data_IF_928900524218
#
_entry.id   IF_928900524218
#
_cell.length_a   1.000
_cell.length_b   1.000
_cell.length_c   1.000
_cell.angle_alpha   90.00
_cell.angle_beta   90.00
_cell.angle_gamma   90.00
#
_symmetry.space_group_name_H-M   'P 1'
#
loop_
_entity.id
_entity.type
_entity.pdbx_description
1 polymer ?
#
# COMPACT_ATOMS: atom_id res chain seq x y z
N UNK A 1 35.70 8.43 3.78
CA UNK A 1 35.02 8.03 1.81
C UNK A 1 34.01 7.01 2.16
N UNK A 2 34.81 5.44 2.08
CA UNK A 2 33.74 4.55 2.27
C UNK A 2 32.89 4.20 3.09
N UNK A 3 33.41 5.07 4.59
CA UNK A 3 32.26 5.09 5.61
C UNK A 3 31.47 5.87 5.54
N UNK A 4 31.47 7.27 4.70
CA UNK A 4 30.33 7.78 4.50
C UNK A 4 29.89 7.72 3.30
N UNK A 5 29.87 6.92 2.52
CA UNK A 5 28.92 6.41 1.77
C UNK A 5 28.22 5.11 2.34
N UNK A 6 28.88 4.40 3.22
CA UNK A 6 28.03 2.85 3.55
C UNK A 6 26.79 3.74 4.70
N UNK A 7 27.46 4.92 5.53
CA UNK A 7 26.18 5.02 6.14
C UNK A 7 24.98 5.88 5.38
N UNK A 8 25.88 6.90 4.43
CA UNK A 8 24.69 7.26 3.51
C UNK A 8 23.83 6.44 2.96
N UNK A 9 24.67 4.93 2.50
CA UNK A 9 23.89 4.05 2.27
C UNK A 9 22.36 2.66 3.34
N UNK A 10 22.96 3.46 4.48
CA UNK A 10 22.58 2.23 5.20
C UNK A 10 21.15 3.71 6.14
N UNK A 11 21.44 4.59 6.23
CA UNK A 11 20.43 6.06 6.44
C UNK A 11 19.36 5.89 5.51
N UNK A 12 20.23 5.41 4.43
CA UNK A 12 18.72 5.54 2.91
C UNK A 12 17.64 4.13 3.20
N UNK A 13 18.76 2.77 3.32
CA UNK A 13 17.95 1.91 3.95
C UNK A 13 17.05 1.74 4.64
N UNK A 14 17.56 2.34 6.13
CA UNK A 14 16.81 2.20 7.76
C UNK A 14 15.42 3.14 7.02
N UNK A 15 15.40 4.51 6.18
CA UNK A 15 14.80 4.97 5.61
C UNK A 15 13.29 4.80 4.56
N UNK A 16 13.71 3.71 3.90
CA UNK A 16 13.05 2.65 2.90
C UNK A 16 11.93 1.58 3.63
N UNK A 17 13.20 0.76 4.80
CA UNK A 17 12.30 -0.30 5.60
C UNK A 17 11.16 0.66 6.24
N UNK A 18 11.60 2.00 7.22
CA UNK A 18 10.47 2.62 8.18
C UNK A 18 9.05 3.08 6.71
N UNK A 19 9.50 3.21 5.80
CA UNK A 19 8.64 3.79 4.72
C UNK A 19 7.74 2.67 4.48
N UNK A 20 8.42 1.71 4.42
CA UNK A 20 7.63 0.65 3.72
C UNK A 20 7.01 0.13 4.89
N UNK A 21 7.23 0.14 5.86
CA UNK A 21 6.56 -0.62 7.34
C UNK A 21 5.35 0.59 7.28
N UNK A 22 5.30 1.36 7.05
CA UNK A 22 4.40 3.11 7.17
C UNK A 22 3.34 2.26 6.19
N UNK A 23 3.62 2.62 4.53
CA UNK A 23 2.82 1.91 3.86
C UNK A 23 2.42 0.27 3.86
N UNK A 24 2.75 -0.10 4.71
CA UNK A 24 2.05 -2.14 4.96
C UNK A 24 0.80 -1.31 5.77
N UNK A 25 1.17 -0.66 6.81
CA UNK A 25 -0.02 -0.60 7.70
C UNK A 25 -1.24 0.19 7.18
N UNK A 26 -0.75 1.25 6.09
CA UNK A 26 -2.09 2.04 4.79
C UNK A 26 -2.48 0.69 4.42
N UNK A 27 -1.72 0.03 3.91
CA UNK A 27 -2.92 -0.84 3.14
C UNK A 27 -3.29 -1.86 3.67
N UNK A 28 -3.25 -2.53 4.84
CA UNK A 28 -3.76 -3.18 6.08
C UNK A 28 -5.34 -2.42 6.81
N UNK A 29 -5.33 -1.35 6.32
CA UNK A 29 -6.29 -0.05 6.76
C UNK A 29 -7.24 -0.28 5.35
N UNK A 30 -6.54 0.10 4.65
CA UNK A 30 -7.39 0.15 3.04
C UNK A 30 -8.16 -1.37 2.75
N UNK A 31 -7.28 -2.34 3.13
CA UNK A 31 -7.86 -4.04 3.13
C UNK A 31 -9.05 -4.01 3.91
N UNK A 32 -8.98 -3.37 5.01
CA UNK A 32 -9.91 -3.61 6.15
C UNK A 32 -11.36 -2.98 5.52
N UNK A 33 -11.45 -1.76 5.18
CA UNK A 33 -12.20 -1.09 4.90
C UNK A 33 -12.83 -1.35 3.53
N UNK A 34 -12.05 -2.27 2.41
CA UNK A 34 -12.97 -2.59 1.42
C UNK A 34 -13.58 -3.87 1.59
N UNK A 35 -12.89 -4.93 2.76
CA UNK A 35 -13.64 -6.03 3.25
C UNK A 35 -15.17 -5.36 3.84
N UNK A 36 -15.18 -4.47 4.65
CA UNK A 36 -16.84 -3.77 4.69
C UNK A 36 -17.53 -2.97 4.04
N UNK A 37 -16.80 -2.85 3.13
CA UNK A 37 -17.96 -2.33 1.89
C UNK A 37 -17.73 -3.12 0.42
N UNK A 38 -16.80 -4.08 0.36
CA UNK A 38 -17.60 -5.53 -0.09
C UNK A 38 -18.84 -5.60 0.44
N UNK A 39 -19.29 -6.02 2.03
CA UNK A 39 -20.24 -6.36 2.65
C UNK A 39 -21.52 -5.85 2.55
N UNK A 40 -21.41 -4.34 2.93
CA UNK A 40 -22.43 -2.77 2.35
C UNK A 40 -22.62 -3.00 0.79
N UNK A 41 -21.80 -3.54 -0.19
CA UNK A 41 -22.41 -3.66 -1.07
C UNK A 41 -23.24 -4.87 -1.63
N UNK A 42 -22.70 -6.48 -1.11
CA UNK A 42 -23.83 -7.30 -1.19
C UNK A 42 -24.95 -7.40 -0.37
N UNK A 43 -25.11 -6.23 0.46
CA UNK A 43 -26.34 -5.75 1.25
C UNK A 43 -27.14 -4.70 0.41
N UNK A 44 -26.56 -4.44 -0.48
CA UNK A 44 -27.37 -3.24 -0.74
C UNK A 44 -27.80 -3.54 -2.32
N UNK A 45 -27.01 -4.84 -2.70
CA UNK A 45 -27.60 -5.16 -4.10
C UNK A 45 -29.00 -5.96 -4.19
N UNK A 46 -29.18 -6.31 -3.12
CA UNK A 46 -30.37 -6.42 -2.84
C UNK A 46 -31.53 -5.56 -2.55
N UNK A 47 -31.51 -4.49 -1.85
CA UNK A 47 -32.25 -2.78 -2.38
C UNK A 47 -31.73 -2.04 -3.16
N UNK A 48 -30.97 -2.44 -4.56
CA UNK A 48 -30.39 -1.04 -5.05
C UNK A 48 -31.84 -0.36 -5.92
N UNK A 49 -32.50 -0.76 -5.61
CA UNK A 49 -33.71 -0.46 -6.90
C UNK A 49 -34.01 0.61 -6.02
N UNK A 50 -34.38 0.71 -4.14
CA UNK A 50 -34.57 1.24 -3.38
C UNK A 50 -33.64 2.57 -3.19
N UNK A 51 -32.59 2.11 -3.32
CA UNK A 51 -31.54 3.03 -2.60
C UNK A 51 -30.68 3.99 -3.66
N UNK A 52 -31.15 4.01 -4.73
CA UNK A 52 -30.31 4.92 -5.77
C UNK A 52 -29.08 5.32 -5.73
N UNK A 53 -28.96 7.10 -5.37
CA UNK A 53 -27.99 7.39 -5.43
C UNK A 53 -27.17 7.26 -4.24
N UNK A 54 -27.64 7.16 -3.02
CA UNK A 54 -26.92 6.12 -1.84
C UNK A 54 -25.79 5.14 -2.99
N UNK A 55 -26.43 4.11 -3.45
CA UNK A 55 -25.74 2.52 -3.97
C UNK A 55 -24.73 3.11 -4.48
N UNK A 56 -25.29 4.47 -5.61
CA UNK A 56 -24.02 5.11 -6.20
C UNK A 56 -23.00 5.67 -5.94
N UNK A 57 -23.00 6.15 -4.73
CA UNK A 57 -22.22 7.02 -3.28
C UNK A 57 -21.22 5.75 -3.18
N UNK A 58 -21.85 4.60 -2.38
CA UNK A 58 -20.93 3.58 -2.18
C UNK A 58 -19.99 2.68 -2.93
N UNK A 59 -20.54 2.97 -4.38
CA UNK A 59 -19.72 2.08 -5.50
C UNK A 59 -18.56 2.74 -5.76
N UNK A 60 -18.70 4.57 -5.68
CA UNK A 60 -17.37 5.54 -6.04
C UNK A 60 -16.70 4.77 -4.92
N UNK A 61 -17.37 5.12 -3.57
CA UNK A 61 -16.04 4.93 -2.34
C UNK A 61 -15.33 3.95 -3.04
N UNK A 62 -15.89 2.72 -2.98
CA UNK A 62 -15.24 1.22 -3.36
C UNK A 62 -14.06 1.39 -4.61
N UNK A 63 -14.72 2.52 -5.70
CA UNK A 63 -13.51 2.19 -6.27
C UNK A 63 -12.57 3.22 -6.01
N UNK A 64 -12.66 4.55 -5.44
CA UNK A 64 -11.58 5.12 -5.11
C UNK A 64 -10.70 4.17 -4.11
N UNK A 65 -11.45 3.28 -3.15
CA UNK A 65 -10.01 2.53 -2.17
C UNK A 65 -9.84 1.30 -3.24
N UNK A 66 -9.82 0.69 -3.60
CA UNK A 66 -9.22 -0.10 -4.97
C UNK A 66 -8.11 0.28 -5.48
N UNK A 67 -8.35 1.85 -5.93
CA UNK A 67 -7.44 2.74 -6.49
C UNK A 67 -6.20 3.24 -6.00
N UNK A 68 -6.18 2.90 -4.50
CA UNK A 68 -5.11 3.49 -3.50
C UNK A 68 -4.95 2.32 -3.11
N UNK A 69 -5.53 1.07 -2.90
CA UNK A 69 -4.89 -0.18 -2.63
C UNK A 69 -3.83 -0.66 -3.73
N UNK A 70 -4.21 -0.37 -5.15
CA UNK A 70 -3.52 -0.64 -6.34
C UNK A 70 -2.10 0.11 -6.22
N UNK A 71 -2.22 1.10 -5.59
CA UNK A 71 -1.47 2.04 -5.63
C UNK A 71 -0.29 2.17 -4.34
N UNK A 72 -0.98 1.65 -3.38
CA UNK A 72 -0.15 1.38 -2.05
C UNK A 72 0.42 0.15 -2.48
N UNK A 73 -0.06 -0.59 -2.99
CA UNK A 73 1.15 -2.22 -3.49
C UNK A 73 2.50 -1.65 -4.60
N UNK A 74 1.81 -0.80 -5.17
CA UNK A 74 2.85 -0.46 -6.21
C UNK A 74 3.69 0.00 -5.02
N UNK A 75 3.40 1.22 -4.67
CA UNK A 75 4.60 1.65 -4.10
C UNK A 75 5.17 0.78 -2.52
N UNK A 76 4.81 -0.42 -2.30
CA UNK A 76 5.38 -1.38 -1.51
C UNK A 76 6.50 -2.27 -2.18
N UNK A 77 6.12 -2.67 -3.67
CA UNK A 77 6.85 -3.17 -4.48
C UNK A 77 8.03 -2.67 -4.76
N UNK A 78 7.71 -1.40 -5.35
CA UNK A 78 9.11 -0.68 -5.72
C UNK A 78 10.12 -0.41 -4.22
N UNK A 79 9.56 -0.19 -2.93
CA UNK A 79 10.28 -0.19 -1.90
C UNK A 79 10.99 -1.36 -1.65
N UNK A 80 9.88 -2.32 -1.74
CA UNK A 80 11.16 -3.56 -1.16
C UNK A 80 12.13 -4.10 -2.27
N UNK A 81 11.86 -3.61 -3.73
CA UNK A 81 12.68 -3.53 -4.97
C UNK A 81 13.76 -2.85 -3.97
N UNK A 82 14.03 -1.78 -3.47
CA UNK A 82 15.25 -0.64 -3.35
C UNK A 82 16.00 -1.42 -2.28
N UNK A 83 15.12 -1.88 -1.73
CA UNK A 83 15.71 -2.84 -0.24
C UNK A 83 16.79 -4.01 -1.08
N UNK A 84 16.06 -4.24 -1.47
CA UNK A 84 16.65 -5.85 -2.33
C UNK A 84 17.96 -5.50 -2.78
N UNK A 85 17.88 -4.81 -3.59
CA UNK A 85 19.16 -3.70 -4.52
C UNK A 85 20.15 -3.14 -3.24
N UNK A 86 20.04 -3.00 -2.39
CA UNK A 86 20.86 -2.33 -1.10
C UNK A 86 21.23 -3.41 -0.95
N UNK A 87 20.64 -4.41 -0.36
CA UNK A 87 20.90 -5.75 0.09
C UNK A 87 21.91 -6.45 -0.39
N UNK A 88 21.74 -6.50 -1.90
CA UNK A 88 22.36 -7.42 -2.55
C UNK A 88 23.72 -6.72 -3.01
N UNK A 89 23.73 -4.64 -2.70
CA UNK A 89 24.99 -4.55 -3.11
C UNK A 89 26.01 -4.70 -1.69
N UNK A 90 25.08 -4.27 -0.65
CA UNK A 90 26.19 -5.05 0.53
C UNK A 90 26.77 -6.56 0.66
N UNK A 91 25.81 -7.21 -0.08
CA UNK A 91 26.68 -8.67 -0.17
C UNK A 91 27.40 -8.95 -1.35
N UNK A 92 27.31 -7.61 -2.41
CA UNK A 92 28.97 -7.81 -3.53
C UNK A 92 30.09 -7.21 -2.67
N UNK A 93 29.39 -6.24 -1.76
CA UNK A 93 30.92 -5.44 -1.08
C UNK A 93 31.82 -6.28 -0.77
N UNK A 94 31.51 -7.13 0.28
CA UNK A 94 32.84 -8.06 0.94
C UNK A 94 33.23 -9.09 0.02
#
# INVERSE_FOLDING_TARGET
MKEENEMKDLVKYLAYSKELDKKKEELAKVDEELENIDSAIEKIDSVVDILGDVASTIYKYWDALNKKEKTLQYSIAKLELEIAKFELEQAYAE
#
